data_IF_558853035313
#
_entry.id   IF_558853035313
#
_cell.length_a   1.000
_cell.length_b   1.000
_cell.length_c   1.000
_cell.angle_alpha   90.00
_cell.angle_beta   90.00
_cell.angle_gamma   90.00
#
_symmetry.space_group_name_H-M   'P 1'
#
loop_
_entity.id
_entity.type
_entity.pdbx_description
1 polymer ?
#
# COMPACT_ATOMS: atom_id res chain seq x y z
N UNK A 1 -17.43 4.53 -24.76
CA UNK A 1 -17.55 4.41 -23.34
C UNK A 1 -17.90 6.18 -22.76
N UNK A 2 -18.70 6.20 -21.92
CA UNK A 2 -18.84 7.48 -21.15
C UNK A 2 -17.79 8.09 -20.65
N UNK A 3 -17.80 9.60 -21.11
CA UNK A 3 -16.84 10.32 -20.65
C UNK A 3 -16.43 10.36 -19.19
N UNK A 4 -17.08 10.33 -18.49
CA UNK A 4 -17.54 10.09 -16.86
C UNK A 4 -16.84 9.59 -16.27
N UNK A 5 -16.70 7.97 -17.33
CA UNK A 5 -16.28 7.23 -16.60
C UNK A 5 -14.55 7.02 -16.99
N UNK A 6 -13.93 7.66 -18.36
CA UNK A 6 -12.80 7.93 -18.27
C UNK A 6 -11.99 9.11 -16.85
N UNK A 7 -12.77 10.03 -16.81
CA UNK A 7 -12.08 10.87 -15.58
C UNK A 7 -12.23 10.05 -14.42
N UNK A 8 -12.92 9.24 -13.95
CA UNK A 8 -13.13 8.43 -12.90
C UNK A 8 -11.69 7.56 -12.93
N UNK A 9 -11.89 6.54 -13.88
CA UNK A 9 -10.24 5.49 -13.92
C UNK A 9 -9.01 6.52 -14.04
N UNK A 10 -9.03 7.75 -14.88
CA UNK A 10 -7.76 8.74 -14.37
C UNK A 10 -7.72 9.30 -12.83
N UNK A 11 -9.02 9.59 -12.23
CA UNK A 11 -8.56 9.89 -10.59
C UNK A 11 -7.72 8.88 -10.04
N UNK A 12 -8.77 7.60 -9.92
CA UNK A 12 -8.09 6.33 -9.43
C UNK A 12 -6.67 6.27 -9.76
N UNK A 13 -6.00 6.37 -10.83
CA UNK A 13 -4.42 6.01 -11.34
C UNK A 13 -3.94 7.34 -10.54
N UNK A 14 -4.46 8.79 -10.51
CA UNK A 14 -3.73 9.56 -10.13
C UNK A 14 -3.61 9.59 -8.72
N UNK A 15 -4.61 9.07 -7.99
CA UNK A 15 -4.54 8.70 -6.48
C UNK A 15 -3.72 7.32 -6.31
N UNK A 16 -3.64 6.36 -6.97
CA UNK A 16 -2.61 4.94 -7.09
C UNK A 16 -1.22 5.71 -7.22
N UNK A 17 -1.03 6.42 -8.21
CA UNK A 17 0.40 7.14 -8.15
C UNK A 17 0.82 7.98 -6.93
N UNK A 18 0.16 9.02 -6.46
CA UNK A 18 0.27 9.41 -5.21
C UNK A 18 0.81 8.81 -4.15
N UNK A 19 0.03 7.37 -4.01
CA UNK A 19 0.22 6.44 -2.83
C UNK A 19 1.64 6.10 -2.89
N UNK A 20 1.43 5.38 -4.05
CA UNK A 20 2.82 4.60 -4.54
C UNK A 20 3.82 5.41 -4.21
N UNK A 21 3.91 6.47 -4.87
CA UNK A 21 4.95 7.46 -4.31
C UNK A 21 5.70 7.88 -2.42
N UNK A 22 4.53 7.94 -1.97
CA UNK A 22 4.51 8.14 -0.58
C UNK A 22 4.79 6.49 -0.39
N UNK A 23 4.21 5.61 -0.37
CA UNK A 23 5.05 4.12 -0.20
C UNK A 23 6.71 4.39 -0.71
N UNK A 24 6.83 4.42 -1.40
CA UNK A 24 8.20 4.94 -1.53
C UNK A 24 9.19 5.26 -0.62
N UNK A 25 8.73 6.48 -0.56
CA UNK A 25 9.05 7.61 0.68
C UNK A 25 9.10 7.16 1.81
N UNK A 26 7.94 6.73 2.47
CA UNK A 26 7.67 5.72 4.02
C UNK A 26 8.66 4.71 3.48
N UNK A 27 8.98 3.64 2.49
CA UNK A 27 9.90 2.54 2.76
C UNK A 27 11.19 2.93 3.04
N UNK A 28 11.62 4.03 2.59
CA UNK A 28 13.13 4.85 2.50
C UNK A 28 13.12 4.84 4.16
N UNK A 29 11.92 5.74 4.54
CA UNK A 29 12.61 6.49 5.76
C UNK A 29 12.59 5.25 6.67
N UNK A 30 11.19 4.39 6.77
CA UNK A 30 11.55 3.17 7.40
C UNK A 30 13.15 2.37 7.14
N UNK A 31 13.59 2.66 5.91
CA UNK A 31 15.18 1.67 5.90
C UNK A 31 16.23 2.66 6.70
N UNK A 32 16.17 3.78 7.12
CA UNK A 32 16.92 4.31 7.81
C UNK A 32 17.13 3.96 9.40
N UNK A 33 15.95 2.88 9.68
CA UNK A 33 15.91 2.52 11.18
C UNK A 33 17.47 1.31 11.57
N UNK A 34 18.39 0.94 10.00
CA UNK A 34 19.32 -0.02 10.01
C UNK A 34 20.68 1.24 10.60
N UNK A 35 20.46 2.76 11.05
CA UNK A 35 21.07 3.23 11.36
C UNK A 35 20.35 3.88 12.38
N UNK A 36 20.42 3.76 13.81
CA UNK A 36 19.55 4.51 14.92
C UNK A 36 19.48 6.00 15.05
N UNK A 37 20.65 6.55 14.64
CA UNK A 37 21.17 8.07 14.86
C UNK A 37 20.25 8.71 13.95
N UNK A 38 20.24 8.01 12.61
CA UNK A 38 20.05 8.52 11.25
C UNK A 38 17.86 8.46 11.38
N UNK A 39 17.67 7.50 11.75
CA UNK A 39 16.41 7.39 12.00
C UNK A 39 15.38 8.15 13.04
N UNK A 40 16.19 8.38 14.38
CA UNK A 40 15.87 8.86 15.39
C UNK A 40 15.54 10.48 14.94
N UNK A 41 17.14 11.38 14.71
CA UNK A 41 17.01 12.35 13.54
C UNK A 41 15.94 12.60 12.76
N UNK A 42 15.87 11.75 11.44
CA UNK A 42 15.18 12.09 11.25
C UNK A 42 13.23 11.57 11.66
N UNK A 43 13.03 11.08 12.42
CA UNK A 43 11.77 10.94 13.31
C UNK A 43 11.37 12.08 13.91
N UNK A 44 12.04 12.53 14.40
CA UNK A 44 12.03 13.68 15.32
C UNK A 44 12.04 15.04 14.46
N UNK A 45 12.57 15.20 13.85
CA UNK A 45 12.31 16.30 12.60
C UNK A 45 10.90 16.32 11.64
N UNK A 46 10.25 14.87 11.62
CA UNK A 46 9.29 14.82 10.90
C UNK A 46 7.87 14.87 11.81
N UNK A 47 8.31 14.39 12.54
CA UNK A 47 6.90 14.77 13.85
C UNK A 47 7.28 15.63 14.76
N UNK A 48 8.45 16.52 14.80
CA UNK A 48 8.01 17.81 15.66
C UNK A 48 8.00 19.11 14.84
N UNK A 49 6.98 18.60 13.83
CA UNK A 49 6.79 19.91 13.15
C UNK A 49 5.36 19.56 12.43
N UNK A 50 5.26 20.35 11.10
CA UNK A 50 3.00 20.59 10.60
C UNK A 50 3.39 19.44 9.65
N UNK A 51 4.66 18.75 9.34
CA UNK A 51 5.01 17.97 7.96
C UNK A 51 4.21 16.63 8.27
N UNK A 52 4.47 15.81 9.40
CA UNK A 52 3.52 15.01 9.88
C UNK A 52 2.35 14.56 9.29
N UNK A 53 1.65 15.92 9.64
CA UNK A 53 0.21 16.13 9.24
C UNK A 53 -0.54 16.25 8.06
N UNK A 54 0.58 17.62 7.22
CA UNK A 54 0.18 17.47 6.37
C UNK A 54 0.19 16.56 4.89
N UNK A 55 1.06 15.41 5.06
CA UNK A 55 1.80 13.93 4.56
C UNK A 55 0.62 13.60 5.08
N UNK A 56 -0.06 12.88 6.02
CA UNK A 56 -1.27 12.40 6.53
C UNK A 56 -2.56 12.82 6.01
N UNK A 57 -2.37 13.99 6.21
CA UNK A 57 -3.94 14.44 4.89
C UNK A 57 -3.60 14.14 4.15
N UNK A 58 -2.51 14.05 3.21
CA UNK A 58 -2.51 14.11 1.96
C UNK A 58 -2.90 12.56 1.47
N UNK A 59 -2.04 11.63 2.26
CA UNK A 59 -2.49 10.03 1.86
C UNK A 59 -3.80 9.65 2.48
N UNK A 60 -4.86 10.23 3.32
CA UNK A 60 -5.71 9.97 3.83
C UNK A 60 -6.72 10.23 2.63
N UNK A 61 -6.36 11.56 2.46
CA UNK A 61 -7.39 11.94 1.22
C UNK A 61 -7.34 11.23 -0.15
N UNK A 62 -6.15 10.83 -0.16
CA UNK A 62 -5.90 10.05 -1.72
C UNK A 62 -6.19 8.72 -1.61
N UNK A 63 -6.46 7.74 -0.42
CA UNK A 63 -7.01 6.63 0.20
C UNK A 63 -8.47 7.23 -0.29
N UNK A 64 -8.62 7.88 0.46
CA UNK A 64 -10.15 8.11 0.41
C UNK A 64 -11.31 8.68 -1.26
N UNK A 65 -10.52 9.11 -1.90
CA UNK A 65 -10.22 9.23 -3.28
C UNK A 65 -10.38 8.04 -4.02
N UNK A 66 -8.74 7.19 -3.91
CA UNK A 66 -8.80 6.15 -4.25
C UNK A 66 -10.21 5.12 -3.79
N UNK A 67 -10.14 4.75 -2.93
CA UNK A 67 -11.32 3.88 -2.46
C UNK A 67 -12.83 4.08 -3.15
N UNK A 68 -13.42 5.50 -3.06
CA UNK A 68 -14.39 6.06 -3.16
C UNK A 68 -14.95 6.05 -4.81
N UNK A 69 -13.54 6.09 -5.70
CA UNK A 69 -13.50 6.15 -7.16
C UNK A 69 -13.46 4.42 -7.39
N UNK A 70 -12.64 3.72 -6.81
CA UNK A 70 -13.28 1.97 -6.62
C UNK A 70 -14.57 1.41 -6.36
N UNK A 71 -15.17 1.50 -6.13
CA UNK A 71 -16.44 1.56 -5.68
C UNK A 71 -17.24 1.90 -6.50
N UNK A 72 -17.10 3.14 -7.39
CA UNK A 72 -18.24 3.65 -8.10
C UNK A 72 -18.03 3.18 -9.42
N UNK A 73 -16.41 2.91 -9.65
CA UNK A 73 -15.93 1.76 -11.35
C UNK A 73 -16.84 0.15 -10.83
N UNK A 74 -16.64 -0.23 -9.80
CA UNK A 74 -17.14 -1.60 -9.87
C UNK A 74 -18.75 -1.73 -9.81
N UNK A 75 -19.52 -0.91 -8.85
CA UNK A 75 -20.97 -0.26 -9.44
C UNK A 75 -21.33 -0.52 -10.58
N UNK A 76 -20.67 0.83 -11.48
CA UNK A 76 -21.21 0.34 -12.70
C UNK A 76 -20.89 -0.79 -13.40
N UNK A 77 -19.61 -1.12 -13.00
CA UNK A 77 -19.21 -2.55 -14.01
C UNK A 77 -20.28 -3.57 -13.36
N UNK A 78 -20.86 -3.89 -12.10
CA UNK A 78 -21.49 -4.82 -12.15
C UNK A 78 -22.66 -4.29 -12.44
N UNK A 79 -23.40 -3.23 -12.51
CA UNK A 79 -24.56 -2.97 -13.81
C UNK A 79 -24.14 -3.44 -14.75
N UNK A 80 -23.53 -3.32 -15.87
CA UNK A 80 -23.06 -3.03 -17.22
C UNK A 80 -22.73 -4.83 -17.60
N UNK A 81 -22.74 -5.77 -16.38
CA UNK A 81 -22.95 -7.44 -16.65
C UNK A 81 -24.48 -7.87 -17.08
N UNK A 82 -24.68 -8.03 -18.13
CA UNK A 82 -25.56 -8.48 -18.60
C UNK A 82 -25.66 -10.01 -18.94
N UNK A 83 -24.61 -10.53 -19.25
CA UNK A 83 -23.83 -12.00 -19.23
C UNK A 83 -22.94 -12.29 -18.33
N UNK A 84 -23.37 -13.45 -18.07
CA UNK A 84 -21.94 -13.84 -17.31
C UNK A 84 -20.69 -14.66 -18.61
N UNK A 85 -19.84 -14.29 -17.89
CA UNK A 85 -18.46 -14.32 -18.54
C UNK A 85 -18.12 -16.08 -18.88
N UNK A 86 -17.95 -15.84 -20.33
CA UNK A 86 -17.52 -17.64 -21.01
C UNK A 86 -15.76 -17.84 -20.12
N UNK A 87 -16.49 -19.14 -19.10
CA UNK A 87 -15.60 -19.89 -18.61
C UNK A 87 -14.04 -19.89 -19.20
N UNK A 88 -12.93 -19.60 -19.01
CA UNK A 88 -11.49 -19.53 -19.10
C UNK A 88 -11.08 -20.90 -18.48
N UNK A 89 -11.13 -21.31 -19.29
CA UNK A 89 -9.78 -22.77 -18.30
C UNK A 89 -8.20 -22.32 -17.65
N UNK A 90 -8.16 -21.25 -16.81
CA UNK A 90 -6.76 -20.51 -16.25
C UNK A 90 -7.44 -21.01 -14.43
N UNK A 91 -6.25 -21.02 -14.22
CA UNK A 91 -6.79 -20.38 -12.42
C UNK A 91 -7.45 -19.41 -12.32
N UNK A 92 -8.65 -19.28 -11.71
CA UNK A 92 -9.06 -17.79 -10.96
C UNK A 92 -9.38 -17.75 -9.70
N UNK A 93 -8.59 -16.84 -8.92
CA UNK A 93 -9.09 -16.55 -7.53
C UNK A 93 -10.29 -16.36 -7.52
N UNK A 94 -11.04 -16.98 -6.47
CA UNK A 94 -12.77 -16.25 -6.49
C UNK A 94 -13.01 -15.09 -6.08
N UNK A 95 -13.92 -14.57 -6.61
CA UNK A 95 -14.07 -12.49 -6.33
C UNK A 95 -14.16 -12.45 -4.96
N UNK A 96 -14.97 -13.43 -3.92
CA UNK A 96 -15.24 -13.57 -2.81
C UNK A 96 -13.63 -13.09 -1.99
N UNK A 97 -12.59 -13.90 -2.14
CA UNK A 97 -11.71 -13.82 -1.55
C UNK A 97 -10.66 -12.74 -2.12
N UNK A 98 -10.66 -12.20 -3.36
CA UNK A 98 -10.01 -10.75 -3.22
C UNK A 98 -10.69 -9.87 -2.69
N UNK A 99 -12.20 -9.43 -2.19
CA UNK A 99 -12.54 -8.44 -1.34
C UNK A 99 -12.61 -8.71 -0.60
N UNK A 100 -12.42 -9.53 0.20
CA UNK A 100 -12.05 -9.92 1.26
C UNK A 100 -10.37 -9.58 1.42
N UNK A 101 -9.36 -9.20 0.89
CA UNK A 101 -8.39 -9.45 0.62
C UNK A 101 -8.21 -7.57 0.67
N UNK A 102 -8.89 -7.31 -0.08
CA UNK A 102 -9.17 -5.63 -0.31
C UNK A 102 -9.88 -5.08 1.14
N UNK A 103 -10.73 -5.71 1.74
CA UNK A 103 -10.83 -5.17 2.60
C UNK A 103 -10.25 -5.07 3.99
N UNK A 104 -9.16 -6.67 4.03
CA UNK A 104 -8.07 -6.93 4.88
C UNK A 104 -7.20 -5.84 4.84
N UNK A 105 -6.85 -5.26 3.59
CA UNK A 105 -5.71 -4.35 3.28
C UNK A 105 -5.93 -3.09 3.82
N UNK A 106 -7.15 -2.62 3.52
CA UNK A 106 -7.64 -1.07 4.01
C UNK A 106 -7.85 -0.87 5.83
N UNK A 107 -8.14 -2.21 6.30
CA UNK A 107 -8.07 -2.42 7.60
C UNK A 107 -6.48 -2.46 8.32
N UNK A 108 -5.84 -3.33 7.54
CA UNK A 108 -4.54 -2.85 7.98
C UNK A 108 -3.73 -1.67 8.00
N UNK A 109 -4.13 -0.76 6.64
CA UNK A 109 -3.85 0.55 6.51
C UNK A 109 -4.13 1.37 7.67
N UNK A 110 -5.74 1.19 8.21
CA UNK A 110 -6.15 1.84 9.49
C UNK A 110 -5.50 1.41 10.76
N UNK A 111 -5.61 0.18 11.13
CA UNK A 111 -4.58 -0.17 12.08
C UNK A 111 -3.42 0.17 12.07
N UNK A 112 -2.52 0.16 11.18
CA UNK A 112 -1.64 0.41 11.25
C UNK A 112 -0.80 2.59 11.53
N UNK A 113 -2.15 3.17 10.82
CA UNK A 113 -2.15 4.59 11.09
C UNK A 113 -2.39 4.65 12.27
N UNK A 114 -3.49 4.15 13.19
CA UNK A 114 -3.60 4.63 13.90
C UNK A 114 -2.42 3.69 15.10
N UNK A 115 -2.17 3.02 14.59
CA UNK A 115 -0.68 2.35 15.78
C UNK A 115 0.47 3.34 16.00
N UNK A 116 0.64 3.20 14.42
CA UNK A 116 1.93 5.35 14.54
C UNK A 116 1.03 5.98 14.67
N UNK A 117 0.36 6.61 15.07
CA UNK A 117 -0.17 8.10 15.68
C UNK A 117 0.16 7.65 17.29
N UNK A 118 -0.35 6.24 17.75
CA UNK A 118 -0.18 6.14 19.32
C UNK A 118 1.07 5.80 19.62
N UNK A 119 2.58 5.83 19.04
CA UNK A 119 3.74 5.89 19.14
C UNK A 119 4.26 7.06 20.10
N UNK A 120 5.28 7.21 21.13
CA UNK A 120 5.81 7.99 21.60
C UNK A 120 6.67 9.03 20.55
N UNK A 121 6.45 10.36 20.02
CA UNK A 121 6.87 10.44 18.55
C UNK A 121 8.44 10.97 18.94
N UNK A 122 8.68 10.66 20.59
CA UNK A 122 10.22 11.47 20.88
C UNK A 122 11.20 9.88 21.18
N UNK A 123 10.61 9.27 20.95
CA UNK A 123 11.00 7.48 21.00
C UNK A 123 10.88 6.46 19.96
N UNK A 124 10.42 6.81 18.75
CA UNK A 124 10.09 6.04 17.79
C UNK A 124 10.42 4.55 17.20
N UNK A 125 11.69 4.94 17.47
CA UNK A 125 13.03 3.86 17.56
C UNK A 125 12.55 2.62 18.70
N UNK A 126 12.29 2.95 19.70
CA UNK A 126 11.65 1.78 20.72
C UNK A 126 10.57 1.55 20.79
N UNK A 127 9.96 2.07 20.14
CA UNK A 127 8.09 1.79 19.52
C UNK A 127 8.04 0.71 18.98
N UNK A 128 8.93 0.91 17.16
CA UNK A 128 9.14 0.27 16.51
C UNK A 128 9.86 -1.08 17.02
N UNK A 129 10.76 -0.96 17.50
CA UNK A 129 11.68 -2.46 17.89
C UNK A 129 10.91 -3.19 19.14
N UNK A 130 10.14 -2.31 19.84
CA UNK A 130 9.00 -2.98 21.04
C UNK A 130 8.32 -4.04 20.06
N UNK A 131 7.49 -2.69 19.10
CA UNK A 131 6.00 -3.82 18.03
C UNK A 131 6.61 -4.89 18.05
N UNK A 132 8.01 -4.86 17.14
CA UNK A 132 8.14 -6.25 15.73
C UNK A 132 9.22 -7.10 16.88
N UNK A 133 9.18 -7.05 18.16
CA UNK A 133 9.47 -8.37 19.37
C UNK A 133 8.00 -8.96 19.61
N UNK A 134 6.69 -8.83 19.19
CA UNK A 134 6.09 -9.44 18.90
C UNK A 134 5.54 -10.09 17.67
N UNK A 135 5.65 -11.80 18.42
CA UNK A 135 5.29 -12.67 16.94
C UNK A 135 4.19 -12.48 16.16
N UNK A 136 3.05 -12.10 16.92
CA UNK A 136 1.58 -11.67 16.30
C UNK A 136 1.45 -10.56 15.14
N UNK A 137 2.41 -9.57 15.82
CA UNK A 137 2.42 -8.61 15.05
C UNK A 137 3.61 -8.63 13.80
N UNK A 138 4.88 -8.79 13.89
CA UNK A 138 5.58 -9.65 12.65
C UNK A 138 4.37 -10.12 11.45
N UNK A 139 3.41 -11.09 12.17
CA UNK A 139 2.87 -12.06 10.96
C UNK A 139 1.42 -11.44 10.62
N UNK A 140 1.11 -10.37 11.65
CA UNK A 140 0.05 -9.11 10.32
C UNK A 140 0.77 -8.53 9.82
N UNK A 141 1.98 -7.88 9.99
CA UNK A 141 2.41 -7.16 9.30
C UNK A 141 2.90 -7.27 7.85
N UNK A 142 3.65 -8.89 8.13
CA UNK A 142 3.85 -9.83 6.72
C UNK A 142 2.63 -10.23 6.16
N UNK A 143 1.59 -10.82 6.68
CA UNK A 143 0.32 -10.67 5.84
C UNK A 143 0.05 -9.59 5.21
N UNK A 144 0.06 -8.25 5.97
CA UNK A 144 -0.38 -6.84 5.46
C UNK A 144 0.22 -6.44 4.07
N UNK A 145 1.78 -6.93 4.22
CA UNK A 145 2.53 -6.82 2.72
C UNK A 145 2.24 -8.03 1.83
N UNK A 146 1.72 -8.67 1.99
CA UNK A 146 1.71 -9.94 1.21
C UNK A 146 0.51 -9.16 0.62
N UNK A 147 -0.64 -8.90 1.34
CA UNK A 147 -1.78 -8.69 0.40
C UNK A 147 -1.66 -7.05 -0.87
N UNK A 148 -0.51 -6.60 0.30
CA UNK A 148 0.25 -5.79 -0.18
C UNK A 148 0.62 -5.49 -1.88
N UNK A 149 1.13 -6.19 -1.83
CA UNK A 149 2.10 -6.77 -2.85
C UNK A 149 1.43 -7.58 -3.91
N UNK A 150 0.14 -8.08 -3.84
CA UNK A 150 -1.07 -8.68 -4.13
C UNK A 150 -1.83 -6.98 -5.26
N UNK A 151 -1.94 -6.40 -4.06
CA UNK A 151 -2.56 -5.31 -4.67
C UNK A 151 -2.11 -4.54 -5.92
N UNK A 152 -0.67 -4.34 -5.38
CA UNK A 152 0.39 -3.51 -6.52
C UNK A 152 0.30 -4.40 -7.84
N UNK A 153 0.44 -4.96 -8.02
CA UNK A 153 1.14 -6.15 -8.91
C UNK A 153 -0.58 -6.08 -9.84
N UNK A 154 -1.44 -6.48 -9.10
CA UNK A 154 -2.63 -5.94 -10.14
C UNK A 154 -2.66 -4.81 -10.49
N UNK A 155 -2.94 -3.42 -9.49
CA UNK A 155 -3.12 -2.17 -9.97
C UNK A 155 -1.89 -1.82 -10.52
N UNK A 156 -0.97 -1.57 -10.36
CA UNK A 156 0.04 -1.04 -11.51
C UNK A 156 -0.03 -1.63 -12.81
N UNK A 157 -0.18 -2.48 -13.42
CA UNK A 157 -0.59 -2.73 -14.62
C UNK A 157 -1.65 -2.21 -15.18
N UNK A 158 -2.67 -2.45 -14.49
CA UNK A 158 -4.17 -1.14 -14.90
C UNK A 158 -3.87 0.33 -14.58
N UNK A 159 -2.91 0.69 -14.11
CA UNK A 159 -2.43 1.81 -14.36
C UNK A 159 -1.73 2.37 -15.56
N UNK A 160 -0.64 1.42 -15.62
CA UNK A 160 0.13 2.32 -16.59
C UNK A 160 -0.80 1.71 -18.23
N UNK A 161 -1.88 0.59 -18.20
CA UNK A 161 -2.31 0.59 -19.30
C UNK A 161 -3.60 1.66 -19.36
N UNK A 162 -4.02 2.22 -18.31
CA UNK A 162 -4.95 3.75 -18.13
C UNK A 162 -3.80 5.07 -19.15
N UNK A 163 -2.48 4.72 -18.55
CA UNK A 163 -1.39 5.97 -19.07
C UNK A 163 -1.30 5.53 -20.45
N UNK A 164 -1.26 4.36 -21.03
CA UNK A 164 -1.03 4.54 -22.60
C UNK A 164 0.43 3.06 -22.57
N UNK A 165 0.94 2.31 -21.51
CA UNK A 165 2.45 2.32 -21.56
C UNK A 165 1.77 0.70 -21.47
N UNK A 166 1.89 -0.20 -22.63
CA UNK A 166 1.61 -1.15 -22.66
C UNK A 166 2.83 -2.56 -23.44
N UNK A 167 4.11 -2.05 -22.88
CA UNK A 167 4.94 -3.29 -23.27
C UNK A 167 5.40 -4.44 -22.04
N UNK A 168 5.60 -5.46 -22.77
CA UNK A 168 6.21 -6.45 -21.68
C UNK A 168 7.56 -5.96 -21.01
N UNK A 169 8.34 -5.51 -21.26
CA UNK A 169 9.54 -4.73 -20.25
C UNK A 169 8.49 -3.20 -18.99
N UNK A 170 7.56 -3.39 -19.40
CA UNK A 170 7.02 -2.39 -18.62
C UNK A 170 6.31 -3.42 -17.16
N UNK A 171 6.32 -4.49 -17.89
CA UNK A 171 5.36 -5.51 -16.45
C UNK A 171 6.58 -6.45 -15.86
N UNK A 172 7.85 -6.42 -16.33
CA UNK A 172 8.69 -6.91 -15.22
C UNK A 172 9.54 -5.84 -14.65
N UNK A 173 9.33 -4.40 -14.83
CA UNK A 173 10.02 -3.22 -14.04
C UNK A 173 9.18 -3.43 -13.06
N UNK A 174 7.70 -3.48 -13.38
CA UNK A 174 6.47 -3.69 -12.40
C UNK A 174 6.54 -4.83 -10.94
N UNK A 175 6.93 -5.94 -11.41
CA UNK A 175 7.49 -6.72 -10.30
C UNK A 175 8.77 -6.40 -10.00
N UNK A 176 9.73 -6.31 -10.24
CA UNK A 176 10.78 -5.87 -9.62
C UNK A 176 10.68 -4.48 -8.85
N UNK A 177 9.98 -3.65 -9.13
CA UNK A 177 9.75 -2.43 -8.59
C UNK A 177 8.77 -2.67 -6.91
N UNK A 178 7.76 -3.43 -7.39
CA UNK A 178 6.76 -4.06 -6.51
C UNK A 178 7.44 -5.29 -4.64
N UNK A 179 8.15 -5.80 -5.80
CA UNK A 179 9.06 -6.90 -4.93
C UNK A 179 9.98 -5.97 -4.00
N UNK A 180 10.66 -5.31 -4.50
CA UNK A 180 11.32 -4.11 -4.05
C UNK A 180 11.49 -3.46 -3.18
N UNK A 181 10.11 -2.97 -3.17
CA UNK A 181 9.58 -2.29 -1.99
C UNK A 181 8.96 -2.59 -0.84
N UNK A 182 8.53 -4.01 -1.23
CA UNK A 182 7.57 -4.50 0.14
C UNK A 182 8.52 -5.87 0.68
N UNK A 183 10.17 -6.16 0.36
CA UNK A 183 11.11 -6.72 0.58
C UNK A 183 11.65 -5.53 1.62
N UNK A 184 11.76 -4.10 1.10
CA UNK A 184 12.68 -3.07 1.94
C UNK A 184 11.77 -2.68 2.95
N UNK A 185 10.38 -2.92 3.34
CA UNK A 185 9.46 -2.84 4.59
C UNK A 185 9.74 -3.88 5.36
N UNK A 186 9.58 -5.66 4.20
CA UNK A 186 9.77 -6.59 5.22
C UNK A 186 11.24 -6.62 5.94
N UNK A 187 12.14 -6.22 5.59
CA UNK A 187 13.67 -6.18 6.19
C UNK A 187 13.49 -5.85 7.78
N UNK A 188 12.25 -4.28 8.24
CA UNK A 188 12.26 -4.01 9.32
C UNK A 188 12.07 -4.99 10.30
N UNK A 189 10.72 -5.57 10.06
CA UNK A 189 10.28 -6.57 11.03
C UNK A 189 11.11 -8.33 11.37
N UNK A 190 11.48 -8.18 10.20
CA UNK A 190 12.21 -9.43 10.33
C UNK A 190 13.64 -9.38 10.93
N UNK A 191 14.35 -8.15 10.91
CA UNK A 191 15.62 -8.07 11.33
C UNK A 191 15.52 -7.65 13.07
N UNK A 192 14.20 -6.43 13.16
CA UNK A 192 14.13 -6.46 14.78
C UNK A 192 13.90 -7.83 15.72
N UNK A 193 12.98 -9.02 14.76
CA UNK A 193 12.52 -10.15 15.53
C UNK A 193 13.35 -11.27 15.45
N UNK A 194 14.76 -11.27 14.27
CA UNK A 194 15.71 -12.22 14.26
C UNK A 194 17.10 -11.84 14.88
N UNK A 195 17.26 -10.51 14.95
CA UNK A 195 18.47 -9.50 15.39
C UNK A 195 18.40 -9.23 16.60
N UNK A 196 17.29 -9.01 17.09
CA UNK A 196 17.00 -8.32 18.54
C UNK A 196 16.56 -8.98 19.45
N UNK A 197 15.62 -9.98 18.91
CA UNK A 197 15.04 -10.67 19.79
C UNK A 197 15.57 -12.01 21.13
#
# INVERSE_FOLDING_TARGET
MKPLLQVQKRTMALAGVLMLGYLVFHMLSNLSFFTESTFTSFYQWYNGGVIRWLVLLVIVASIFIHVKVAFRIRAVNAQARTIDYAKHDKFKIPAPFVTASIIFLLAFIIIHVIQSLLFDELNVYNELTSLFQSELMVLFYLAGLFVLTMHLQHSLANVLQTLGKTSVSCHSLVWIGTLALTGGFALIPLTIYFGMS
#
